data_IF_030473174633
#
_entry.id   IF_030473174633
#
_cell.length_a   1.000
_cell.length_b   1.000
_cell.length_c   1.000
_cell.angle_alpha   90.00
_cell.angle_beta   90.00
_cell.angle_gamma   90.00
#
_symmetry.space_group_name_H-M   'P 1'
#
loop_
_entity.id
_entity.type
_entity.pdbx_description
1 polymer ?
#
# COMPACT_ATOMS: atom_id res chain seq x y z
N UNK A 1 12.45 -12.15 5.40
CA UNK A 1 10.98 -11.23 4.84
C UNK A 1 10.93 -11.61 3.30
N UNK A 2 11.80 -11.81 2.52
CA UNK A 2 11.56 -11.92 0.92
C UNK A 2 10.68 -13.15 0.64
N UNK A 3 10.93 -14.19 1.15
CA UNK A 3 10.44 -15.64 1.27
C UNK A 3 8.32 -15.23 1.39
N UNK A 4 8.45 -14.38 2.45
CA UNK A 4 6.98 -14.48 3.11
C UNK A 4 6.71 -13.35 1.86
N UNK A 5 7.40 -12.75 1.30
CA UNK A 5 6.56 -11.79 0.21
C UNK A 5 7.19 -12.55 -1.39
N UNK A 6 6.50 -13.68 -1.34
CA UNK A 6 6.18 -14.33 -2.81
C UNK A 6 7.67 -14.09 -3.20
N UNK A 7 8.78 -14.69 -2.62
CA UNK A 7 10.24 -14.48 -3.39
C UNK A 7 10.49 -13.54 -4.01
N UNK A 8 10.06 -12.07 -3.64
CA UNK A 8 10.59 -10.77 -3.65
C UNK A 8 11.83 -10.41 -3.72
N UNK A 9 12.98 -11.16 -3.33
CA UNK A 9 14.34 -10.92 -3.10
C UNK A 9 14.38 -9.57 -2.99
N UNK A 10 14.66 -8.59 -4.12
CA UNK A 10 14.95 -7.15 -3.63
C UNK A 10 14.42 -6.58 -2.23
N UNK A 11 13.37 -7.13 -2.19
CA UNK A 11 13.15 -6.32 -0.52
C UNK A 11 14.37 -6.27 0.44
N UNK A 12 15.00 -7.40 0.59
CA UNK A 12 16.22 -8.05 1.03
C UNK A 12 17.51 -7.05 1.20
N UNK A 13 17.55 -6.35 -0.58
CA UNK A 13 18.55 -5.40 -0.58
C UNK A 13 18.30 -3.75 0.44
N UNK A 14 16.67 -3.80 0.48
CA UNK A 14 15.81 -2.08 0.57
C UNK A 14 16.96 -1.84 2.05
N UNK A 15 17.59 -0.80 2.21
CA UNK A 15 17.61 -0.49 3.88
C UNK A 15 16.69 -0.46 4.90
N UNK A 16 15.56 -0.29 4.57
CA UNK A 16 14.05 -0.44 5.40
C UNK A 16 13.23 -0.93 4.68
N UNK A 17 12.19 -1.75 5.54
CA UNK A 17 11.32 -2.47 5.10
C UNK A 17 10.19 -2.00 6.38
N UNK A 18 9.00 -0.72 5.56
CA UNK A 18 7.68 -0.13 6.50
C UNK A 18 6.92 -1.61 6.26
N UNK A 19 5.85 -1.79 7.44
CA UNK A 19 5.01 -2.78 7.56
C UNK A 19 3.89 -2.04 7.37
N UNK A 20 2.72 -1.58 7.21
CA UNK A 20 1.54 -0.91 7.16
C UNK A 20 0.62 -1.80 7.78
N UNK A 21 0.63 -1.58 9.38
CA UNK A 21 -0.57 -2.69 9.98
C UNK A 21 -2.43 -1.87 9.96
N UNK A 22 -3.06 -2.62 10.45
CA UNK A 22 -4.69 -1.82 10.33
C UNK A 22 -5.35 -2.96 11.50
N UNK A 23 -5.66 -2.12 12.69
CA UNK A 23 -6.87 -2.30 14.06
C UNK A 23 -8.08 -2.97 13.28
N UNK A 24 -8.55 -4.19 13.08
CA UNK A 24 -10.00 -4.41 12.89
C UNK A 24 -10.81 -3.94 14.50
N UNK A 25 -10.46 -3.74 15.19
CA UNK A 25 -11.23 -3.68 16.64
C UNK A 25 -11.10 -2.18 17.10
N UNK A 26 -10.09 -1.49 16.64
CA UNK A 26 -10.44 0.15 16.91
C UNK A 26 -11.62 0.74 15.48
N UNK A 27 -11.06 0.10 14.18
CA UNK A 27 -12.52 0.42 13.21
C UNK A 27 -13.67 0.34 13.45
N UNK A 28 -13.73 -0.77 14.08
CA UNK A 28 -15.24 -1.34 14.45
C UNK A 28 -16.03 -0.31 16.11
N UNK A 29 -14.96 0.29 16.60
CA UNK A 29 -15.81 1.17 17.46
C UNK A 29 -15.69 2.41 17.36
N UNK A 30 -15.33 2.87 16.26
CA UNK A 30 -15.74 4.57 15.14
C UNK A 30 -16.38 4.78 14.12
N UNK A 31 -17.11 3.21 13.57
CA UNK A 31 -18.26 3.54 13.09
C UNK A 31 -19.51 2.69 13.15
N UNK A 32 -20.40 3.33 12.50
CA UNK A 32 -21.91 2.40 12.36
C UNK A 32 -21.97 1.48 11.50
N UNK A 33 -22.77 -0.15 11.93
CA UNK A 33 -22.33 -0.82 11.08
C UNK A 33 -22.97 -0.88 9.84
N UNK A 34 -23.68 0.25 9.61
CA UNK A 34 -24.55 0.40 8.15
C UNK A 34 -23.50 0.89 7.46
N UNK A 35 -21.89 1.37 7.99
CA UNK A 35 -21.10 1.67 7.12
C UNK A 35 -20.05 0.58 6.47
N UNK A 36 -20.43 -0.01 5.69
CA UNK A 36 -19.87 -1.00 4.97
C UNK A 36 -18.29 -0.59 4.66
N UNK A 37 -17.52 0.33 5.16
CA UNK A 37 -16.07 0.66 5.10
C UNK A 37 -15.15 -0.35 5.71
N UNK A 38 -13.98 -0.42 5.21
CA UNK A 38 -12.98 -1.64 5.71
C UNK A 38 -12.02 -0.36 6.61
N UNK A 39 -12.10 0.42 7.50
CA UNK A 39 -11.15 1.27 7.56
C UNK A 39 -9.57 1.17 8.23
N UNK A 40 -10.06 -0.21 8.50
CA UNK A 40 -8.35 -0.70 9.36
C UNK A 40 -8.00 -1.10 7.73
N UNK A 41 -8.30 -1.23 6.45
CA UNK A 41 -7.72 -1.84 5.21
C UNK A 41 -7.14 -0.63 4.85
N UNK A 42 -8.26 0.99 4.88
CA UNK A 42 -8.22 2.06 3.65
C UNK A 42 -7.21 2.99 4.28
N UNK A 43 -7.41 2.63 5.35
CA UNK A 43 -6.66 4.63 6.48
C UNK A 43 -5.01 4.52 6.11
N UNK A 44 -4.85 2.98 6.44
CA UNK A 44 -3.58 2.69 6.46
C UNK A 44 -2.54 2.77 4.98
N UNK A 45 -3.36 2.39 4.02
CA UNK A 45 -2.99 2.78 2.57
C UNK A 45 -2.95 3.88 1.89
N UNK A 46 -4.00 5.36 2.58
CA UNK A 46 -3.64 6.53 2.60
C UNK A 46 -2.41 6.94 2.89
N UNK A 47 -1.83 6.09 4.40
CA UNK A 47 -0.84 6.66 5.18
C UNK A 47 0.05 6.35 4.32
N UNK A 48 0.23 4.97 3.46
CA UNK A 48 1.45 4.37 3.05
C UNK A 48 1.74 5.43 1.56
N UNK A 49 0.92 5.65 0.72
CA UNK A 49 0.27 6.57 0.15
C UNK A 49 1.19 7.65 0.02
N UNK A 50 1.34 8.33 0.93
CA UNK A 50 1.62 9.68 1.51
C UNK A 50 3.40 9.56 2.09
N UNK A 51 3.44 8.08 2.78
CA UNK A 51 4.92 7.81 2.64
C UNK A 51 5.96 7.78 1.17
N UNK A 52 5.47 7.13 0.54
CA UNK A 52 5.73 6.80 -0.81
C UNK A 52 5.76 8.11 -1.87
N UNK A 53 5.28 9.22 -1.54
CA UNK A 53 5.11 10.16 -2.38
C UNK A 53 6.82 11.25 -1.47
N UNK A 54 6.39 10.52 -0.20
CA UNK A 54 7.50 12.01 0.69
C UNK A 54 8.85 11.17 0.00
N UNK A 55 8.85 9.52 0.18
CA UNK A 55 10.40 8.93 -0.29
C UNK A 55 10.83 9.12 -1.65
N UNK A 56 9.44 9.60 -2.41
CA UNK A 56 10.32 9.87 -4.21
C UNK A 56 10.82 11.23 -3.82
N UNK A 57 10.43 12.24 -3.12
CA UNK A 57 10.55 13.45 -3.00
C UNK A 57 11.90 14.12 -2.54
N UNK A 58 12.33 12.82 -1.16
CA UNK A 58 13.60 12.54 -0.85
C UNK A 58 14.67 11.84 -1.68
N UNK A 59 14.58 11.75 -3.17
CA UNK A 59 15.14 10.68 -3.71
C UNK A 59 15.20 8.94 -3.48
N UNK A 60 14.47 8.28 -2.80
CA UNK A 60 14.51 7.22 -2.58
C UNK A 60 13.48 6.56 -3.25
N UNK A 61 14.11 4.97 -3.79
CA UNK A 61 13.06 4.25 -4.21
C UNK A 61 11.91 3.59 -3.11
N UNK A 62 11.23 3.22 -3.68
CA UNK A 62 9.97 2.47 -3.02
C UNK A 62 9.06 1.33 -4.15
N UNK A 63 8.68 0.06 -3.55
CA UNK A 63 7.85 -0.70 -3.96
C UNK A 63 6.39 -0.94 -3.01
N UNK A 64 5.44 -1.13 -3.65
CA UNK A 64 4.27 -1.21 -2.65
C UNK A 64 3.94 -2.64 -3.13
N UNK A 65 4.07 -3.68 -2.26
CA UNK A 65 4.13 -5.45 -2.09
C UNK A 65 2.70 -5.49 -1.07
N UNK A 66 1.93 -5.69 -2.39
CA UNK A 66 0.18 -6.56 -1.11
C UNK A 66 0.22 -7.97 -1.89
N UNK A 67 1.10 -8.40 -2.43
CA UNK A 67 1.21 -9.99 -2.07
C UNK A 67 2.59 -10.44 -2.06
N UNK A 68 2.08 -11.66 -0.62
CA UNK A 68 2.59 -11.92 0.74
C UNK A 68 1.83 -12.54 1.67
N UNK A 69 2.96 -13.86 2.28
CA UNK A 69 2.18 -14.41 3.24
C UNK A 69 1.89 -14.08 4.50
N UNK A 70 0.66 -13.66 4.83
CA UNK A 70 0.64 -12.93 5.77
C UNK A 70 0.52 -13.41 7.18
N UNK A 71 0.61 -14.59 7.33
CA UNK A 71 1.15 -15.21 8.23
C UNK A 71 2.37 -15.66 8.91
N UNK A 72 3.76 -15.62 7.99
CA UNK A 72 4.89 -15.55 7.80
C UNK A 72 5.36 -14.09 7.96
N UNK A 73 4.66 -13.51 7.37
CA UNK A 73 5.26 -11.92 7.64
C UNK A 73 4.89 -11.22 9.70
N UNK A 74 3.71 -11.44 10.24
CA UNK A 74 3.20 -11.93 11.29
C UNK A 74 4.19 -12.51 12.37
N UNK A 75 4.75 -13.95 11.85
CA UNK A 75 5.64 -14.42 12.45
C UNK A 75 6.92 -14.00 12.53
N UNK A 76 7.54 -13.49 11.49
CA UNK A 76 8.93 -12.59 11.21
C UNK A 76 9.06 -11.42 12.60
N UNK A 77 7.54 -10.43 12.03
CA UNK A 77 7.42 -9.09 12.98
C UNK A 77 7.08 -9.10 14.20
N UNK A 78 7.04 -10.24 14.44
CA UNK A 78 6.06 -10.74 16.23
C UNK A 78 4.83 -9.90 15.82
N UNK A 79 3.91 -9.41 14.77
CA UNK A 79 2.41 -8.66 14.59
C UNK A 79 1.51 -9.51 15.47
N UNK A 80 1.24 -8.99 16.81
CA UNK A 80 -0.35 -9.89 17.38
C UNK A 80 -1.49 -10.08 16.17
N UNK A 81 -1.61 -11.27 16.17
CA UNK A 81 -3.09 -11.54 15.14
C UNK A 81 -4.18 -11.10 15.40
N UNK A 82 -4.39 -9.74 15.98
CA UNK A 82 -6.11 -9.29 16.05
C UNK A 82 -5.32 -8.27 15.14
N UNK A 83 -4.36 -8.01 14.53
CA UNK A 83 -3.73 -6.65 13.53
C UNK A 83 -3.56 -7.65 12.39
N UNK A 84 -4.02 -6.85 11.44
CA UNK A 84 -4.04 -7.10 9.71
C UNK A 84 -2.94 -6.72 9.67
N UNK A 85 -2.31 -7.12 8.27
CA UNK A 85 -0.89 -6.51 7.67
C UNK A 85 -1.40 -6.24 6.33
N UNK A 86 -1.38 -4.85 5.80
CA UNK A 86 -1.78 -4.42 4.89
C UNK A 86 -0.97 -4.40 3.41
N UNK A 87 0.16 -3.96 4.11
CA UNK A 87 1.14 -3.36 2.72
C UNK A 87 2.57 -4.15 3.36
N UNK A 88 3.49 -4.29 2.42
CA UNK A 88 4.79 -4.05 2.88
C UNK A 88 5.35 -2.98 1.81
N UNK A 89 6.29 -2.12 2.49
CA UNK A 89 7.05 -1.48 1.77
C UNK A 89 8.49 -1.26 2.26
N UNK A 90 9.13 -1.77 0.97
CA UNK A 90 10.79 -1.50 1.17
C UNK A 90 11.38 -0.03 0.49
N UNK A 91 11.90 0.65 1.33
CA UNK A 91 13.10 1.80 0.88
C UNK A 91 14.10 1.78 0.74
N UNK A 92 14.77 2.51 -0.05
CA UNK A 92 15.99 2.47 -0.23
C UNK A 92 16.74 3.32 -1.17
N UNK A 93 17.54 3.01 -1.24
CA UNK A 93 18.00 3.93 -2.54
C UNK A 93 18.14 3.41 -4.18
N UNK A 94 17.55 3.64 -4.91
CA UNK A 94 17.30 3.42 -6.05
C UNK A 94 18.40 2.66 -7.54
N UNK A 95 18.28 1.86 -7.60
CA UNK A 95 19.54 1.06 -8.26
C UNK A 95 18.93 1.00 -9.85
N UNK A 96 17.50 1.31 -10.35
CA UNK A 96 17.05 1.07 -11.28
C UNK A 96 15.86 2.46 -11.75
N UNK A 97 15.67 3.21 -12.88
CA UNK A 97 14.43 3.92 -13.49
C UNK A 97 13.91 3.24 -14.42
N UNK A 98 12.83 2.61 -13.90
CA UNK A 98 12.21 1.54 -15.24
C UNK A 98 11.34 3.30 -15.09
N UNK A 99 11.17 2.77 -16.97
CA UNK A 99 10.27 3.62 -17.74
C UNK A 99 8.95 3.78 -17.13
N UNK A 100 7.89 4.67 -17.47
CA UNK A 100 6.64 5.17 -16.94
C UNK A 100 5.55 3.98 -17.51
N UNK A 101 4.62 3.12 -16.87
CA UNK A 101 3.75 2.57 -17.35
C UNK A 101 2.44 3.26 -17.98
N UNK A 102 2.12 2.65 -19.12
CA UNK A 102 0.98 3.17 -19.86
C UNK A 102 -0.29 3.72 -19.03
N UNK A 103 -0.60 4.74 -18.77
CA UNK A 103 -2.06 4.92 -18.43
C UNK A 103 -3.21 4.74 -19.18
N UNK A 104 -4.65 4.92 -18.48
CA UNK A 104 -5.59 5.06 -19.39
C UNK A 104 -5.62 6.95 -19.56
N UNK A 105 -6.45 7.54 -20.75
CA UNK A 105 -6.68 8.66 -21.31
C UNK A 105 -7.53 9.00 -20.06
N UNK A 106 -7.22 10.30 -19.63
CA UNK A 106 -7.55 10.81 -18.66
C UNK A 106 -9.76 10.87 -19.04
N UNK A 107 -10.01 11.02 -20.08
CA UNK A 107 -11.84 10.89 -20.75
C UNK A 107 -11.81 9.23 -19.90
N UNK A 108 -11.22 8.53 -19.75
CA UNK A 108 -11.67 7.09 -19.61
C UNK A 108 -11.65 6.91 -18.10
N UNK A 109 -11.28 7.41 -17.54
CA UNK A 109 -11.25 7.63 -16.08
C UNK A 109 -11.52 8.42 -14.65
N UNK A 110 -11.88 9.47 -15.61
CA UNK A 110 -12.31 10.93 -14.98
C UNK A 110 -13.58 11.14 -15.98
N UNK A 111 -14.79 10.95 -14.66
CA UNK A 111 -15.85 11.86 -15.23
C UNK A 111 -16.53 13.01 -13.91
N UNK A 112 -17.41 13.60 -15.06
CA UNK A 112 -17.90 15.17 -14.13
C UNK A 112 -19.47 14.99 -13.88
N UNK A 113 -19.92 14.88 -12.81
CA UNK A 113 -21.36 14.71 -12.06
C UNK A 113 -21.72 13.63 -12.10
N UNK A 114 -21.51 12.46 -13.31
CA UNK A 114 -22.40 11.36 -12.78
C UNK A 114 -21.10 10.19 -14.48
N UNK A 115 -20.83 9.00 -13.81
CA UNK A 115 -20.52 8.04 -14.31
C UNK A 115 -20.73 7.89 -15.52
N UNK A 116 -19.60 8.14 -17.16
CA UNK A 116 -19.71 8.03 -18.16
C UNK A 116 -20.27 9.04 -19.03
N UNK A 117 -20.02 10.06 -18.22
CA UNK A 117 -19.84 11.66 -18.45
C UNK A 117 -18.54 12.26 -18.32
N UNK A 118 -17.61 11.95 -19.60
CA UNK A 118 -16.18 12.32 -19.59
C UNK A 118 -15.97 13.93 -19.16
N UNK A 119 -14.99 13.95 -18.06
CA UNK A 119 -14.36 14.86 -17.83
C UNK A 119 -13.15 15.88 -18.65
N UNK A 120 -13.65 16.48 -19.57
CA UNK A 120 -12.97 17.14 -20.86
C UNK A 120 -12.14 18.51 -20.10
N UNK A 121 -10.81 18.34 -20.15
CA UNK A 121 -9.90 19.12 -19.52
C UNK A 121 -9.30 20.50 -20.45
#
# INVERSE_FOLDING_TARGET
MAVAANNQYFIADADVVIAALGDPGEARLRLDASLRRIPHKQDPMIAIEHMVLAATTLGYGTCWIGAFDEREVKRILKVPERLAVIALLPVGVPDENPPPKPRKPFKEIFFRESYGTPLEL
#
